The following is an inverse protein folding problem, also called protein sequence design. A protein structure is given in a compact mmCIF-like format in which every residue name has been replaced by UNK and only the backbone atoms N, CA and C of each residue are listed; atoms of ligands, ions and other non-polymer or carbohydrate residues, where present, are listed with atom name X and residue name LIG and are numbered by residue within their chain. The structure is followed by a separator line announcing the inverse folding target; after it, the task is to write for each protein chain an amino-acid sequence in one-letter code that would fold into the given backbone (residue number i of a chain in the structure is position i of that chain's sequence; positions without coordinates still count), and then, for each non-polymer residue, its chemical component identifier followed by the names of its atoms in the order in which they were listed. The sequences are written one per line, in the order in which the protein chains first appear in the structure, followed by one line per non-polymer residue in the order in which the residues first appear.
data_IF_263743739902
#
_entry.id   IF_263743739902
#
_cell.length_a   1.000
_cell.length_b   1.000
_cell.length_c   1.000
_cell.angle_alpha   90.00
_cell.angle_beta   90.00
_cell.angle_gamma   90.00
#
_symmetry.space_group_name_H-M   'P 1'
#
loop_
_entity.id
_entity.type
_entity.pdbx_description
1 polymer ?
#
# COMPACT_ATOMS: atom_id res chain seq x y z
N UNK A 1 14.03 -11.54 -15.74
CA UNK A 1 14.98 -9.93 -15.80
C UNK A 1 15.07 -9.55 -14.16
N UNK A 2 16.52 -9.94 -13.64
CA UNK A 2 16.74 -10.20 -12.32
C UNK A 2 16.31 -8.91 -11.44
N UNK A 3 16.22 -7.54 -12.24
CA UNK A 3 15.86 -6.21 -10.98
C UNK A 3 14.63 -6.63 -10.87
N UNK A 4 13.65 -7.24 -11.79
CA UNK A 4 11.70 -7.21 -11.67
C UNK A 4 11.86 -7.87 -10.69
N UNK A 5 12.11 -9.30 -10.45
CA UNK A 5 11.94 -10.33 -9.42
C UNK A 5 13.00 -9.41 -7.85
N UNK A 6 13.51 -9.21 -7.87
CA UNK A 6 14.86 -8.53 -6.68
C UNK A 6 13.49 -7.40 -6.05
N UNK A 7 13.15 -6.72 -6.55
CA UNK A 7 12.44 -5.66 -6.50
C UNK A 7 10.86 -5.90 -5.51
N UNK A 8 10.35 -7.22 -6.52
CA UNK A 8 9.25 -7.61 -6.25
C UNK A 8 9.19 -8.58 -4.65
N UNK A 9 10.41 -9.34 -4.83
CA UNK A 9 10.78 -10.02 -3.40
C UNK A 9 10.88 -8.67 -1.94
N UNK A 10 11.67 -7.77 -2.70
CA UNK A 10 12.02 -6.86 -1.33
C UNK A 10 10.69 -5.89 -1.18
N UNK A 11 9.86 -5.96 -2.12
CA UNK A 11 8.78 -5.14 -1.62
C UNK A 11 7.37 -6.27 -0.94
N UNK A 12 7.28 -7.73 -1.36
CA UNK A 12 6.64 -8.62 -0.51
C UNK A 12 7.37 -8.62 0.89
N UNK A 13 8.81 -9.06 0.98
CA UNK A 13 9.32 -9.06 2.60
C UNK A 13 8.84 -8.00 3.29
N UNK A 14 8.99 -6.59 3.04
CA UNK A 14 8.92 -5.32 3.38
C UNK A 14 7.40 -5.39 3.95
N UNK A 15 6.45 -5.68 3.09
CA UNK A 15 4.92 -5.91 3.40
C UNK A 15 4.36 -6.46 4.19
N UNK A 16 4.87 -7.62 4.36
CA UNK A 16 4.73 -9.25 4.72
C UNK A 16 5.50 -8.56 6.76
N UNK A 17 5.98 -8.05 6.67
CA UNK A 17 6.79 -7.32 8.04
C UNK A 17 6.07 -6.33 8.48
N UNK A 18 5.43 -5.64 6.99
CA UNK A 18 4.85 -4.20 7.70
C UNK A 18 2.81 -5.43 8.31
N UNK A 19 2.53 -5.94 7.79
CA UNK A 19 1.53 -6.48 8.70
C UNK A 19 1.85 -6.75 9.68
N UNK A 20 2.77 -7.53 10.30
CA UNK A 20 3.29 -8.11 11.50
C UNK A 20 3.18 -6.50 12.88
N UNK A 21 4.01 -6.04 12.02
CA UNK A 21 4.28 -4.86 13.12
C UNK A 21 3.89 -3.72 13.38
N UNK A 22 2.74 -3.10 12.28
CA UNK A 22 2.31 -1.85 11.85
C UNK A 22 0.83 -2.06 12.00
N UNK A 23 0.43 -1.40 12.44
CA UNK A 23 -1.18 -1.28 12.02
C UNK A 23 -1.52 -0.69 10.51
N UNK A 24 -3.10 -1.45 9.46
CA UNK A 24 -3.26 -1.09 8.29
C UNK A 24 -2.89 1.02 7.83
N UNK A 25 -3.16 1.48 8.98
CA UNK A 25 -3.44 2.75 9.15
C UNK A 25 -2.09 3.33 8.98
N UNK A 26 -1.07 3.20 9.14
CA UNK A 26 0.21 3.05 9.53
C UNK A 26 0.78 3.75 8.30
N UNK A 27 1.25 4.94 8.39
CA UNK A 27 1.56 6.12 7.16
C UNK A 27 2.83 5.18 5.92
N UNK A 28 3.44 4.13 7.01
CA UNK A 28 4.80 3.77 6.50
C UNK A 28 4.33 2.42 5.41
N UNK A 29 3.15 1.54 6.46
CA UNK A 29 2.52 0.42 5.28
C UNK A 29 1.96 1.04 4.35
N UNK A 30 0.75 2.01 4.54
CA UNK A 30 0.14 2.62 3.38
C UNK A 30 1.13 2.98 2.54
N UNK A 31 2.06 3.79 2.52
CA UNK A 31 3.41 4.12 1.25
C UNK A 31 3.97 3.12 0.85
N UNK A 32 4.47 1.75 1.30
CA UNK A 32 4.47 0.66 0.99
C UNK A 32 3.58 -0.01 0.23
N UNK A 33 2.30 0.29 0.63
CA UNK A 33 1.17 -0.92 -0.26
C UNK A 33 0.80 0.18 -1.82
N UNK A 34 1.03 1.92 -1.65
CA UNK A 34 0.89 2.55 -2.39
C UNK A 34 2.04 2.05 -3.61
N UNK A 35 3.34 2.10 -3.17
CA UNK A 35 4.47 1.56 -4.53
C UNK A 35 4.30 0.61 -4.87
N UNK A 36 4.13 -0.24 -4.39
CA UNK A 36 3.92 -2.06 -4.54
C UNK A 36 2.52 -1.87 -5.60
N UNK A 37 1.98 -1.42 -5.49
CA UNK A 37 0.60 -1.23 -6.46
C UNK A 37 1.42 -0.78 -7.55
N UNK A 38 1.47 0.26 -7.74
CA UNK A 38 2.24 1.18 -8.92
C UNK A 38 3.57 0.19 -9.49
N UNK A 39 4.28 -0.85 -8.71
CA UNK A 39 5.15 -1.61 -9.39
C UNK A 39 4.08 -2.58 -10.10
N UNK A 40 3.19 -3.14 -9.17
CA UNK A 40 2.33 -4.00 -10.39
C UNK A 40 1.54 -3.68 -11.28
N UNK A 41 1.76 -2.46 -11.73
CA UNK A 41 0.60 -1.49 -12.84
C UNK A 41 1.91 -1.23 -13.70
N UNK A 42 2.88 -0.70 -13.26
CA UNK A 42 3.98 -0.07 -14.26
C UNK A 42 5.13 -0.76 -14.69
N UNK A 43 5.58 -1.73 -13.59
CA UNK A 43 7.01 -2.30 -13.98
C UNK A 43 6.51 -3.85 -14.50
N UNK A 44 5.09 -4.65 -13.77
CA UNK A 44 4.76 -5.75 -14.16
C UNK A 44 3.76 -5.87 -15.55
N UNK A 45 2.89 -4.94 -15.35
CA UNK A 45 2.18 -4.80 -16.40
C UNK A 45 1.09 -5.59 -15.99
N UNK A 46 0.88 -5.29 -14.47
CA UNK A 46 -0.38 -6.77 -13.76
C UNK A 46 -1.90 -5.82 -13.28
N UNK A 47 -2.12 -4.67 -13.88
CA UNK A 47 -3.00 -4.09 -13.57
C UNK A 47 -4.38 -4.80 -12.30
N UNK A 48 -4.93 -5.44 -12.74
CA UNK A 48 -5.59 -6.43 -11.59
C UNK A 48 -5.03 -6.73 -9.71
N UNK A 49 -3.35 -7.14 -10.32
CA UNK A 49 -2.69 -7.35 -8.98
C UNK A 49 -2.42 -5.88 -8.13
N UNK A 50 -2.29 -4.92 -8.88
CA UNK A 50 -2.47 -3.53 -8.25
C UNK A 50 -3.46 -2.86 -7.92
N UNK A 51 -4.56 -3.24 -8.46
CA UNK A 51 -5.68 -2.50 -8.15
C UNK A 51 -6.14 -4.00 -6.83
N UNK A 52 -6.12 -4.83 -7.06
CA UNK A 52 -6.06 -5.83 -5.61
C UNK A 52 -5.53 -5.63 -4.48
N UNK A 53 -4.29 -5.26 -4.93
CA UNK A 53 -3.46 -4.60 -3.46
C UNK A 53 -3.79 -3.18 -3.12
N UNK A 54 -3.85 -2.41 -3.78
CA UNK A 54 -4.29 -0.93 -3.23
C UNK A 54 -5.92 -0.78 -2.75
N UNK A 55 -6.42 -1.77 -3.31
CA UNK A 55 -8.41 -1.47 -2.44
C UNK A 55 -7.98 -2.65 -1.65
N UNK A 56 -7.28 -3.44 -1.12
CA UNK A 56 -7.13 -3.88 0.02
C UNK A 56 -6.79 -3.17 1.27
N UNK A 57 -5.47 -2.40 0.85
CA UNK A 57 -4.50 -1.35 2.01
C UNK A 57 -5.98 -0.41 2.44
N UNK A 58 -6.87 0.21 1.08
CA UNK A 58 -7.70 1.16 1.21
C UNK A 58 -8.35 0.39 2.54
N UNK A 59 -9.23 -0.93 2.38
CA UNK A 59 -10.23 -1.00 2.97
C UNK A 59 -9.89 -1.93 4.02
N UNK A 60 -8.39 -2.01 4.39
CA UNK A 60 -7.57 -2.06 5.88
C UNK A 60 -7.87 -1.23 6.88
N UNK A 61 -6.96 -0.14 5.79
CA UNK A 61 -6.95 1.15 6.88
C UNK A 61 -8.26 1.94 7.00
N UNK A 62 -9.39 2.01 6.55
CA UNK A 62 -10.36 2.55 6.56
C UNK A 62 -11.52 1.58 7.62
N UNK A 63 -11.02 0.25 8.09
CA UNK A 63 -11.57 -0.84 9.19
C UNK A 63 -11.04 -0.05 10.47
N UNK A 64 -9.97 0.36 10.49
CA UNK A 64 -8.98 0.70 11.90
C UNK A 64 -8.99 2.49 11.65
N UNK A 65 -9.58 2.92 10.57
CA UNK A 65 -9.77 4.39 10.63
C UNK A 65 -9.48 5.48 12.43
N UNK A 66 -10.34 4.76 13.11
CA UNK A 66 -10.89 5.12 14.34
C UNK A 66 -9.46 5.34 15.43
N UNK A 67 -8.70 4.13 15.19
CA UNK A 67 -7.61 4.05 16.05
C UNK A 67 -6.73 4.79 15.72
N UNK A 68 -6.58 6.00 14.84
CA UNK A 68 -5.39 6.52 14.60
C UNK A 68 -5.51 7.92 15.64
N UNK A 69 -3.79 7.75 15.89
CA UNK A 69 -3.25 9.21 16.59
C UNK A 69 -3.57 10.69 15.83
N UNK A 70 -3.71 11.71 15.98
CA UNK A 70 -4.05 12.61 15.65
C UNK A 70 -2.29 13.03 14.80
N UNK A 71 -1.29 13.31 15.16
CA UNK A 71 -0.32 13.20 14.29
C UNK A 71 -0.03 12.18 12.87
N UNK A 72 -0.46 11.23 13.16
CA UNK A 72 -0.33 10.19 12.07
C UNK A 72 -1.76 10.36 11.04
N UNK A 73 -2.54 10.91 11.61
CA UNK A 73 -4.01 11.40 10.74
C UNK A 73 -4.19 11.68 9.98
N UNK A 74 -3.01 12.93 9.64
CA UNK A 74 -2.99 13.59 8.27
C UNK A 74 -2.10 13.19 7.09
N UNK A 75 -1.18 12.18 7.55
CA UNK A 75 -0.32 11.37 6.55
C UNK A 75 -0.98 10.22 6.03
N UNK A 76 -1.99 9.67 7.14
CA UNK A 76 -2.42 8.05 6.59
C UNK A 76 -3.45 8.63 6.00
N UNK A 77 -4.86 10.02 5.43
CA UNK A 77 -5.61 10.24 4.68
C UNK A 77 -5.09 10.81 3.58
N UNK A 78 -3.77 11.43 3.88
CA UNK A 78 -3.39 11.51 1.99
C UNK A 78 -2.81 10.54 1.64
N UNK A 79 -1.95 9.54 2.32
CA UNK A 79 -1.79 8.37 0.92
C UNK A 79 -2.67 7.42 0.52
N UNK A 80 -3.97 7.10 1.66
CA UNK A 80 -5.30 6.93 1.65
C UNK A 80 -5.91 7.21 0.13
N UNK A 81 -5.64 8.74 0.17
CA UNK A 81 -6.35 9.76 -0.69
C UNK A 81 -5.88 9.08 -2.05
N UNK A 82 -4.49 9.07 -1.55
CA UNK A 82 -3.31 8.49 -3.02
C UNK A 82 -3.64 7.33 -3.61
N UNK A 83 -4.03 6.25 -2.83
CA UNK A 83 -4.59 5.08 -3.53
C UNK A 83 -5.63 4.84 -4.06
N UNK A 84 -6.95 5.79 -3.24
CA UNK A 84 -7.90 5.44 -4.06
C UNK A 84 -7.89 6.20 -5.60
N UNK A 85 -7.30 7.24 -5.24
CA UNK A 85 -6.98 8.38 -7.05
C UNK A 85 -6.49 7.32 -7.98
N UNK A 86 -5.04 6.26 -7.26
CA UNK A 86 -4.44 5.40 -8.40
C UNK A 86 -5.76 4.25 -8.79
N UNK A 87 -6.42 3.91 -7.61
CA UNK A 87 -7.43 2.84 -8.14
C UNK A 87 -8.69 3.40 -9.46
N UNK A 88 -8.79 4.75 -9.33
CA UNK A 88 -10.01 4.96 -10.48
C UNK A 88 -9.08 5.43 -11.63
N UNK A 89 -8.19 5.34 -11.59
CA UNK A 89 -6.72 5.45 -13.16
C UNK A 89 -7.12 4.36 -13.90
#
# INVERSE_FOLDING_TARGET
NSVVEASEAAYKEAFEISKEHMQPTHPIRLGLALNFSVFYYEIQNAPEQACLLAKQAFDDAIAELDTLNEDSYKDSTLIMQLLRDNLTL
#
